data_IF_281250095942
#
_entry.id   IF_281250095942
#
_cell.length_a   1.000
_cell.length_b   1.000
_cell.length_c   1.000
_cell.angle_alpha   90.00
_cell.angle_beta   90.00
_cell.angle_gamma   90.00
#
_symmetry.space_group_name_H-M   'P 1'
#
loop_
_entity.id
_entity.type
_entity.pdbx_description
1 polymer ?
#
# COMPACT_ATOMS: atom_id res chain seq x y z
N UNK A 1 -11.41 -1.19 -11.71
CA UNK A 1 -10.47 -1.56 -10.60
C UNK A 1 -10.06 -1.14 -9.57
N UNK A 2 -10.12 -0.98 -8.60
CA UNK A 2 -9.79 0.07 -7.61
C UNK A 2 -8.97 -0.45 -7.21
N UNK A 3 -8.83 -1.41 -6.51
CA UNK A 3 -7.77 -2.29 -5.61
C UNK A 3 -7.45 -3.58 -6.27
N UNK A 4 -5.70 -3.23 -6.83
CA UNK A 4 -4.79 -4.55 -7.61
C UNK A 4 -4.25 -5.23 -6.90
N UNK A 5 -4.52 -6.46 -6.59
CA UNK A 5 -3.33 -7.09 -5.90
C UNK A 5 -2.34 -8.01 -6.98
N UNK A 6 -1.46 -7.74 -6.52
CA UNK A 6 -0.12 -8.56 -7.57
C UNK A 6 1.16 -8.94 -6.54
N UNK A 7 0.99 -10.66 -6.92
CA UNK A 7 1.44 -11.65 -6.18
C UNK A 7 1.96 -12.82 -7.35
N UNK A 8 2.85 -12.63 -8.06
CA UNK A 8 3.17 -13.69 -9.36
C UNK A 8 4.57 -14.32 -9.05
N UNK A 9 5.09 -14.16 -8.07
CA UNK A 9 6.77 -15.02 -7.90
C UNK A 9 7.81 -14.32 -8.66
N UNK A 10 8.00 -12.83 -8.39
CA UNK A 10 9.35 -12.67 -9.40
C UNK A 10 9.05 -11.83 -10.92
N UNK A 11 7.26 -11.80 -11.09
CA UNK A 11 6.90 -11.52 -12.35
C UNK A 11 6.43 -10.40 -12.38
N UNK A 12 6.10 -9.21 -10.89
CA UNK A 12 5.51 -8.30 -10.62
C UNK A 12 5.79 -7.43 -11.52
N UNK A 13 6.82 -6.48 -11.84
CA UNK A 13 7.33 -5.55 -13.01
C UNK A 13 6.90 -5.72 -14.42
N UNK A 14 6.63 -7.27 -14.77
CA UNK A 14 5.67 -7.44 -16.08
C UNK A 14 4.50 -7.09 -16.02
N UNK A 15 3.82 -7.83 -14.91
CA UNK A 15 2.33 -7.20 -14.85
C UNK A 15 2.13 -5.89 -14.80
N UNK A 16 3.23 -5.10 -13.95
CA UNK A 16 3.18 -3.78 -13.82
C UNK A 16 3.25 -2.94 -15.53
N UNK A 17 4.36 -3.69 -15.99
CA UNK A 17 4.85 -2.99 -17.24
C UNK A 17 3.28 -3.01 -18.50
N UNK A 18 2.75 -4.47 -18.43
CA UNK A 18 1.39 -5.03 -19.69
C UNK A 18 0.42 -4.69 -19.33
N UNK A 19 -0.02 -4.17 -17.98
CA UNK A 19 -1.10 -3.70 -17.37
C UNK A 19 -1.63 -1.94 -17.28
N UNK A 20 -0.66 -1.52 -17.59
CA UNK A 20 -0.44 -0.11 -17.63
C UNK A 20 -1.38 0.90 -17.52
N UNK A 21 -2.53 0.68 -18.06
CA UNK A 21 -3.52 1.36 -18.30
C UNK A 21 -4.66 1.06 -16.97
N UNK A 22 -4.96 -0.30 -16.96
CA UNK A 22 -5.66 -0.65 -15.78
C UNK A 22 -4.88 -0.32 -14.14
N UNK A 23 -3.63 -0.59 -14.29
CA UNK A 23 -2.42 -0.13 -13.30
C UNK A 23 -3.09 1.61 -12.57
N UNK A 24 -2.39 2.28 -13.84
CA UNK A 24 -2.46 3.64 -13.94
C UNK A 24 -4.32 4.38 -13.57
N UNK A 25 -5.30 3.58 -13.99
CA UNK A 25 -6.25 3.75 -13.64
C UNK A 25 -6.78 3.34 -11.92
N UNK A 26 -6.46 2.16 -11.37
CA UNK A 26 -6.19 1.86 -9.75
C UNK A 26 -6.60 2.76 -9.02
N UNK A 27 -6.50 2.41 -7.90
CA UNK A 27 -6.26 3.73 -6.76
C UNK A 27 -5.55 3.38 -5.82
N UNK A 28 -5.35 2.10 -5.53
CA UNK A 28 -4.08 1.48 -4.67
C UNK A 28 -3.83 -0.42 -5.53
N UNK A 29 -2.70 -0.41 -5.28
CA UNK A 29 -1.85 -1.74 -5.83
C UNK A 29 -1.49 -2.17 -4.36
N UNK A 30 -1.63 -3.47 -4.18
CA UNK A 30 -0.32 -4.36 -2.99
C UNK A 30 0.19 -5.01 -3.92
N UNK A 31 1.55 -4.94 -3.66
CA UNK A 31 2.54 -5.89 -4.79
C UNK A 31 3.78 -6.36 -3.68
N UNK A 32 3.52 -7.77 -4.01
CA UNK A 32 4.73 -8.63 -3.01
C UNK A 32 5.98 -8.32 -3.74
N UNK A 33 7.32 -8.27 -3.44
CA UNK A 33 8.63 -7.97 -3.99
C UNK A 33 9.67 -7.98 -2.94
N UNK A 34 10.88 -8.25 -3.51
CA UNK A 34 12.16 -8.92 -2.11
C UNK A 34 13.06 -7.46 -2.78
N UNK A 35 14.00 -6.97 -1.72
CA UNK A 35 14.83 -5.93 -1.62
C UNK A 35 16.21 -6.87 -2.76
N UNK A 36 16.33 -8.06 -2.82
CA UNK A 36 17.41 -8.93 -3.93
C UNK A 36 16.35 -9.89 -4.09
N UNK A 37 16.37 -9.82 -6.09
CA UNK A 37 15.79 -10.75 -6.18
C UNK A 37 16.22 -12.25 -6.12
N UNK A 38 15.36 -12.88 -5.81
CA UNK A 38 15.07 -13.95 -5.46
C UNK A 38 14.56 -15.13 -6.59
N UNK A 39 14.07 -14.97 -7.60
CA UNK A 39 14.09 -15.76 -8.53
C UNK A 39 14.50 -14.54 -10.19
N UNK A 40 14.88 -16.14 -10.99
CA UNK A 40 15.51 -15.63 -12.13
C UNK A 40 14.44 -14.50 -12.79
N UNK A 41 15.34 -13.36 -13.19
CA UNK A 41 14.87 -12.04 -13.96
C UNK A 41 13.90 -11.37 -12.95
N UNK A 42 13.60 -11.60 -11.82
CA UNK A 42 12.97 -10.81 -10.77
C UNK A 42 13.64 -9.35 -10.87
N UNK A 43 12.56 -8.25 -11.21
CA UNK A 43 13.32 -6.94 -10.50
C UNK A 43 12.88 -6.91 -9.23
N UNK A 44 14.28 -6.09 -8.61
CA UNK A 44 14.29 -6.12 -7.13
C UNK A 44 12.94 -4.32 -6.77
N UNK A 45 13.01 -4.42 -5.49
CA UNK A 45 11.76 -3.49 -4.98
C UNK A 45 12.18 -2.18 -5.51
N UNK A 46 13.33 -1.53 -5.38
CA UNK A 46 13.65 -0.07 -5.99
C UNK A 46 13.32 -0.20 -7.72
N UNK A 47 13.21 -1.16 -8.26
CA UNK A 47 13.21 -1.23 -9.73
C UNK A 47 11.27 -1.05 -9.65
N UNK A 48 10.56 -2.00 -9.33
CA UNK A 48 9.04 -2.30 -8.94
C UNK A 48 8.63 -0.55 -8.49
N UNK A 49 9.20 -0.28 -7.24
CA UNK A 49 8.98 1.54 -6.74
C UNK A 49 9.01 2.01 -8.19
N UNK A 50 9.83 2.41 -8.83
CA UNK A 50 9.83 3.44 -9.44
C UNK A 50 9.09 3.28 -10.67
N UNK A 51 8.48 1.75 -10.98
CA UNK A 51 7.60 1.71 -12.30
C UNK A 51 6.40 2.40 -11.46
N UNK A 52 5.98 2.16 -10.92
CA UNK A 52 4.85 2.15 -9.49
C UNK A 52 4.73 3.77 -9.56
N UNK A 53 6.15 4.70 -9.10
CA UNK A 53 6.05 6.00 -9.13
C UNK A 53 5.44 7.22 -10.34
N UNK A 54 6.58 6.57 -11.58
CA UNK A 54 6.39 6.63 -12.71
C UNK A 54 4.76 6.64 -13.21
N UNK A 55 4.01 5.76 -12.90
CA UNK A 55 2.42 5.68 -12.73
C UNK A 55 1.92 6.66 -12.00
N UNK A 56 2.24 6.93 -11.46
CA UNK A 56 1.51 8.21 -10.28
C UNK A 56 1.65 7.66 -9.37
N UNK A 57 1.68 6.40 -8.91
CA UNK A 57 1.62 5.93 -7.16
C UNK A 57 3.08 6.45 -6.49
N UNK A 58 2.79 6.58 -4.80
CA UNK A 58 3.21 7.03 -4.00
C UNK A 58 3.23 5.34 -2.68
N UNK A 59 4.94 4.51 -2.60
CA UNK A 59 4.56 3.88 -1.59
C UNK A 59 4.21 4.04 -0.37
N UNK A 60 3.48 3.65 0.07
CA UNK A 60 2.42 4.20 1.50
C UNK A 60 2.78 3.36 2.76
N UNK A 61 2.76 2.13 3.08
CA UNK A 61 3.14 1.22 3.55
C UNK A 61 3.60 -0.02 3.27
N UNK A 62 4.49 -1.09 4.34
CA UNK A 62 4.47 -2.57 4.40
C UNK A 62 3.26 -3.08 4.88
N UNK A 63 2.58 -3.50 4.39
CA UNK A 63 1.50 -4.73 4.67
C UNK A 63 2.22 -5.76 5.81
N UNK A 64 2.79 -6.43 5.02
CA UNK A 64 3.73 -7.43 5.93
C UNK A 64 5.95 -7.02 5.39
N UNK A 65 6.68 -7.67 6.13
CA UNK A 65 7.86 -7.63 6.27
C UNK A 65 8.47 -9.51 6.80
N UNK A 66 8.93 -9.88 5.47
CA UNK A 66 9.41 -10.88 5.67
C UNK A 66 10.85 -10.83 6.16
N UNK A 67 11.92 -11.77 7.01
CA UNK A 67 13.48 -11.70 7.14
C UNK A 67 13.90 -12.93 7.19
N UNK A 68 14.91 -13.00 7.13
CA UNK A 68 15.47 -14.08 7.26
C UNK A 68 17.15 -14.05 7.47
N UNK A 69 17.74 -15.22 8.28
CA UNK A 69 18.91 -15.37 8.83
C UNK A 69 19.60 -15.58 8.03
N UNK A 70 21.17 -15.18 7.95
CA UNK A 70 22.43 -15.64 7.27
C UNK A 70 22.73 -16.57 7.75
N UNK A 71 22.83 -17.98 6.93
CA UNK A 71 23.85 -19.28 7.41
C UNK A 71 25.07 -18.89 8.06
N UNK A 72 25.63 -19.45 9.17
CA UNK A 72 25.25 -20.83 9.53
C UNK A 72 24.25 -20.49 10.32
N UNK A 73 23.64 -19.47 10.98
CA UNK A 73 22.73 -19.02 12.02
C UNK A 73 21.48 -19.81 11.51
N UNK A 74 20.52 -20.34 12.29
CA UNK A 74 19.28 -20.08 12.38
C UNK A 74 18.46 -19.60 13.91
N UNK A 75 17.80 -18.97 13.22
CA UNK A 75 16.75 -18.41 14.64
C UNK A 75 15.78 -19.08 15.08
N UNK A 76 15.49 -19.65 16.26
CA UNK A 76 14.74 -19.99 17.29
C UNK A 76 14.77 -21.66 15.99
N UNK A 77 15.67 -22.08 15.77
CA UNK A 77 15.37 -23.52 15.08
C UNK A 77 14.73 -23.37 13.65
N UNK A 78 14.12 -22.06 12.82
CA UNK A 78 13.68 -22.25 12.13
C UNK A 78 14.78 -20.99 10.64
N UNK A 79 14.59 -21.78 9.35
CA UNK A 79 15.00 -21.61 7.92
C UNK A 79 13.90 -20.38 8.08
N UNK A 80 12.76 -20.56 8.45
CA UNK A 80 12.03 -19.11 7.95
C UNK A 80 11.77 -17.93 8.52
N UNK A 81 12.44 -18.08 10.04
CA UNK A 81 13.11 -16.76 10.51
C UNK A 81 14.00 -16.39 10.07
N UNK A 82 13.69 -14.93 10.60
CA UNK A 82 15.09 -13.96 11.02
C UNK A 82 15.08 -12.59 12.02
N UNK A 83 16.30 -12.39 11.61
CA UNK A 83 16.29 -11.23 12.39
C UNK A 83 16.14 -9.32 11.55
N UNK A 84 17.19 -9.78 10.71
CA UNK A 84 17.45 -7.99 10.05
C UNK A 84 17.16 -8.39 8.48
N UNK A 85 17.75 -9.11 7.40
CA UNK A 85 17.73 -9.64 6.55
C UNK A 85 16.61 -9.40 6.15
N UNK A 86 16.16 -8.06 5.19
CA UNK A 86 14.93 -7.71 4.69
C UNK A 86 14.74 -9.01 3.05
N UNK A 87 13.99 -10.03 3.28
CA UNK A 87 13.70 -10.96 2.88
C UNK A 87 12.32 -10.78 1.15
N UNK A 88 11.28 -10.63 2.07
CA UNK A 88 10.13 -10.09 0.76
C UNK A 88 9.24 -9.19 1.51
N UNK A 89 8.59 -8.46 0.83
CA UNK A 89 8.01 -7.12 1.16
C UNK A 89 6.58 -6.99 0.35
N UNK A 90 5.43 -7.23 0.99
CA UNK A 90 4.17 -6.41 1.19
C UNK A 90 4.06 -5.39 1.16
N UNK A 91 4.10 -4.71 -0.41
CA UNK A 91 3.78 -3.13 -0.76
C UNK A 91 2.84 -2.82 -0.63
N UNK A 92 2.31 -1.88 -0.23
CA UNK A 92 1.36 -1.09 -0.43
C UNK A 92 1.27 0.26 -1.13
N UNK A 93 1.07 0.57 -2.26
CA UNK A 93 1.22 1.48 -2.88
C UNK A 93 -0.21 2.67 -3.30
N UNK A 94 -0.55 4.06 -2.95
CA UNK A 94 -1.63 4.55 -3.08
C UNK A 94 -1.62 5.51 -4.70
N UNK A 95 -2.50 5.78 -4.89
CA UNK A 95 -2.27 7.21 -5.90
C UNK A 95 -1.40 8.52 -4.90
N UNK A 96 -0.35 9.35 -5.69
CA UNK A 96 0.30 10.34 -4.88
C UNK A 96 -0.60 11.29 -4.20
N UNK A 97 -0.29 12.40 -3.78
CA UNK A 97 -0.93 13.48 -3.50
C UNK A 97 -1.78 14.00 -4.50
N UNK A 98 -0.81 14.95 -5.47
CA UNK A 98 -1.17 15.42 -6.71
C UNK A 98 -2.91 14.31 -7.36
N UNK A 99 -2.76 13.18 -7.76
CA UNK A 99 -3.32 12.53 -7.97
C UNK A 99 -4.82 12.50 -7.31
N UNK A 100 -4.53 12.46 -5.85
CA UNK A 100 -5.78 12.22 -4.78
C UNK A 100 -6.47 13.29 -4.55
N UNK A 101 -5.65 14.65 -5.23
CA UNK A 101 -6.23 15.71 -4.88
C UNK A 101 -7.34 16.20 -6.46
N UNK A 102 -6.85 15.20 -7.59
CA UNK A 102 -7.51 15.29 -8.57
C UNK A 102 -8.70 14.05 -8.62
N UNK A 103 -9.13 13.26 -7.87
CA UNK A 103 -9.86 12.07 -7.44
C UNK A 103 -11.46 12.75 -7.00
N UNK A 104 -12.36 12.52 -8.29
CA UNK A 104 -13.99 12.62 -8.24
C UNK A 104 -14.25 12.27 -6.61
N UNK A 105 -15.36 12.95 -6.38
CA UNK A 105 -16.28 12.27 -4.95
C UNK A 105 -16.39 10.93 -4.50
N UNK A 106 -16.38 9.89 -6.16
CA UNK A 106 -16.76 8.63 -6.26
C UNK A 106 -15.07 7.83 -5.39
N UNK A 107 -14.64 8.06 -6.44
CA UNK A 107 -12.94 7.63 -6.14
C UNK A 107 -11.97 8.16 -4.76
N UNK A 108 -12.93 9.16 -4.38
CA UNK A 108 -12.23 9.28 -3.26
C UNK A 108 -12.89 8.40 -2.32
N UNK A 109 -14.40 8.04 -2.17
CA UNK A 109 -14.96 7.36 -1.07
C UNK A 109 -14.78 5.87 -1.45
N UNK A 110 -14.24 5.44 -2.51
CA UNK A 110 -13.53 4.09 -2.71
C UNK A 110 -12.11 3.97 -2.35
N UNK A 111 -11.55 5.35 -2.19
CA UNK A 111 -9.88 4.79 -1.61
C UNK A 111 -10.03 5.17 -0.18
N UNK A 112 -10.71 5.63 0.31
CA UNK A 112 -11.25 5.82 2.04
C UNK A 112 -11.77 4.42 2.52
N UNK A 113 -12.61 3.72 1.15
CA UNK A 113 -13.08 2.83 2.30
C UNK A 113 -11.79 1.38 2.07
N UNK A 114 -11.07 1.31 0.95
CA UNK A 114 -10.24 0.71 0.52
C UNK A 114 -9.02 0.90 2.04
N UNK A 115 -8.33 1.88 2.00
CA UNK A 115 -7.70 2.24 3.33
C UNK A 115 -8.18 1.61 5.19
N UNK A 116 -9.71 1.93 4.92
CA UNK A 116 -9.88 1.59 6.10
C UNK A 116 -10.30 0.48 6.39
N UNK A 117 -11.00 -0.57 5.31
CA UNK A 117 -10.89 -1.98 6.23
C UNK A 117 -10.26 -2.72 5.47
N UNK A 118 -9.38 -2.48 4.45
CA UNK A 118 -7.92 -3.38 4.19
C UNK A 118 -6.93 -3.14 4.59
N UNK A 119 -6.75 -1.95 4.53
CA UNK A 119 -5.40 -1.50 5.45
C UNK A 119 -5.34 -1.10 6.53
N UNK A 120 -6.19 -0.69 7.45
CA UNK A 120 -6.91 0.10 8.74
C UNK A 120 -5.48 1.28 8.62
N UNK A 121 -5.24 2.02 7.53
CA UNK A 121 -4.50 3.53 7.85
C UNK A 121 -5.37 3.90 8.43
N UNK A 122 -5.55 4.84 9.31
CA UNK A 122 -6.47 5.23 10.12
C UNK A 122 -6.21 6.92 10.11
N UNK A 123 -5.15 7.38 9.61
CA UNK A 123 -4.47 8.77 9.91
C UNK A 123 -4.45 9.12 8.44
N UNK A 124 -4.29 8.31 7.43
CA UNK A 124 -4.42 8.23 5.94
C UNK A 124 -5.86 8.87 5.49
N UNK A 125 -6.66 7.49 6.62
CA UNK A 125 -8.30 7.88 5.85
C UNK A 125 -8.46 9.16 6.45
N UNK A 126 -8.19 9.64 7.64
CA UNK A 126 -8.98 10.92 8.43
C UNK A 126 -7.90 12.22 7.45
N UNK A 127 -6.90 11.98 6.56
CA UNK A 127 -6.58 13.11 5.93
C UNK A 127 -7.59 13.21 4.23
N UNK A 128 -7.87 12.00 3.79
CA UNK A 128 -8.91 11.29 2.88
C UNK A 128 -10.58 12.18 3.47
N UNK A 129 -10.70 11.94 4.30
CA UNK A 129 -12.48 12.46 4.63
C UNK A 129 -12.21 14.10 4.74
N UNK A 130 -11.21 14.51 5.11
CA UNK A 130 -11.10 15.82 5.25
C UNK A 130 -10.73 16.53 4.20
N UNK A 131 -10.69 15.54 3.21
CA UNK A 131 -9.82 16.13 1.49
C UNK A 131 -12.02 16.41 0.82
N UNK A 132 -12.50 14.76 1.31
CA UNK A 132 -13.90 14.59 0.82
C UNK A 132 -15.26 15.34 1.75
N UNK A 133 -14.90 16.02 2.56
CA UNK A 133 -15.30 17.07 3.35
C UNK A 133 -15.21 18.25 2.55
N UNK A 134 -14.24 18.68 2.22
CA UNK A 134 -13.57 20.04 1.72
C UNK A 134 -14.56 20.22 0.25
N UNK A 135 -14.33 18.91 -0.63
CA UNK A 135 -14.86 19.26 -1.79
C UNK A 135 -16.31 18.79 -1.89
N UNK A 136 -17.09 17.67 -0.88
CA UNK A 136 -18.77 17.74 -0.95
C UNK A 136 -19.24 19.24 0.08
N UNK A 137 -18.65 20.13 0.94
CA UNK A 137 -19.56 20.33 2.11
C UNK A 137 -20.16 20.40 3.08
N UNK A 138 -19.78 18.42 3.29
CA UNK A 138 -20.51 18.27 4.08
C UNK A 138 -19.63 17.27 5.61
N UNK A 139 -20.13 17.34 6.97
CA UNK A 139 -19.64 17.19 8.25
C UNK A 139 -19.22 15.44 8.36
N UNK A 140 -18.05 15.44 7.63
CA UNK A 140 -17.74 14.13 7.45
C UNK A 140 -16.59 13.67 8.91
N UNK A 141 -15.59 14.86 8.69
CA UNK A 141 -14.50 14.69 9.46
C UNK A 141 -14.87 14.47 10.82
N UNK A 142 -15.70 15.06 11.94
CA UNK A 142 -16.46 14.97 12.95
C UNK A 142 -16.46 13.45 13.42
N UNK A 143 -17.53 13.29 12.34
CA UNK A 143 -18.48 11.87 12.51
C UNK A 143 -17.31 10.47 12.27
N UNK A 144 -16.19 10.86 11.39
CA UNK A 144 -15.00 9.75 11.48
C UNK A 144 -14.12 9.56 12.78
N UNK A 145 -13.92 10.81 13.15
CA UNK A 145 -13.11 10.99 14.44
C UNK A 145 -13.73 10.30 15.60
N UNK A 146 -15.62 10.38 15.85
CA UNK A 146 -15.94 10.02 17.14
C UNK A 146 -16.44 8.43 16.94
N UNK A 147 -16.30 8.33 15.92
CA UNK A 147 -15.94 6.72 15.43
C UNK A 147 -15.12 6.29 16.01
N UNK A 148 -13.47 7.24 15.17
CA UNK A 148 -12.57 6.23 15.78
C UNK A 148 -12.43 5.81 17.33
N UNK A 149 -12.84 7.23 18.14
CA UNK A 149 -12.74 6.70 19.77
C UNK A 149 -13.97 5.69 19.99
N UNK A 150 -14.79 5.45 19.48
CA UNK A 150 -15.59 4.55 19.70
C UNK A 150 -14.63 3.49 19.20
N UNK A 151 -14.26 2.71 18.35
CA UNK A 151 -13.79 1.47 18.24
C UNK A 151 -12.09 1.86 19.02
N UNK A 152 -11.76 2.52 19.87
CA UNK A 152 -10.21 2.57 20.44
C UNK A 152 -9.35 2.84 19.57
N UNK A 153 -9.17 3.05 18.68
CA UNK A 153 -8.29 3.37 17.61
C UNK A 153 -7.57 4.88 18.22
N UNK A 154 -6.68 4.23 19.05
CA UNK A 154 -5.67 5.74 19.47
C UNK A 154 -6.29 7.20 19.67
N UNK A 155 -5.49 8.33 20.62
CA UNK A 155 -5.63 9.20 21.28
C UNK A 155 -5.80 9.63 20.00
N UNK A 156 -6.74 10.46 19.04
CA UNK A 156 -6.63 11.61 18.31
C UNK A 156 -6.25 12.86 19.44
N UNK A 157 -5.07 13.93 18.81
CA UNK A 157 -4.86 14.70 19.84
C UNK A 157 -5.76 16.17 19.41
#
# INVERSE_FOLDING_TARGET
IDLIKIDVQGYESEVIKFGNDKIKNSLVIQTETSPIPLYENEKPFSYVCNQLENLGFNLHMFNRISNRSFKPMLFDDDIYSGLYHLFQLDCVFVKNFKEIDALDEENLKKLILIMFYSFKSYDFVDLLVSKLEIKTKKNYLNQFRDLMKIMKVQKFY
#
